data_IF_196774017134
#
_entry.id   IF_196774017134
#
_cell.length_a   1.000
_cell.length_b   1.000
_cell.length_c   1.000
_cell.angle_alpha   90.00
_cell.angle_beta   90.00
_cell.angle_gamma   90.00
#
_symmetry.space_group_name_H-M   'P 1'
#
loop_
_entity.id
_entity.type
_entity.pdbx_description
1 polymer ?
#
# COMPACT_ATOMS: atom_id res chain seq x y z
N UNK A 1 -10.55 -13.65 24.14
CA UNK A 1 -10.49 -12.54 23.91
C UNK A 1 -10.97 -11.35 22.53
N UNK A 2 -11.82 -10.56 22.87
CA UNK A 2 -12.41 -10.13 20.86
C UNK A 2 -11.36 -9.17 20.97
N UNK A 3 -10.65 -9.66 19.16
CA UNK A 3 -9.54 -8.85 18.56
C UNK A 3 -10.09 -7.88 17.21
N UNK A 4 -10.10 -6.62 17.39
CA UNK A 4 -10.46 -6.29 16.47
C UNK A 4 -9.99 -6.41 14.86
N UNK A 5 -8.49 -6.24 14.77
CA UNK A 5 -7.80 -6.70 14.18
C UNK A 5 -7.86 -7.69 13.47
N UNK A 6 -7.93 -8.77 13.57
CA UNK A 6 -8.30 -10.82 12.85
C UNK A 6 -9.88 -10.08 12.52
N UNK A 7 -10.73 -9.19 12.84
CA UNK A 7 -12.29 -9.24 12.25
C UNK A 7 -12.09 -8.36 11.02
N UNK A 8 -11.28 -7.42 10.79
CA UNK A 8 -10.73 -6.77 9.64
C UNK A 8 -9.85 -7.27 8.84
N UNK A 9 -9.38 -8.34 9.10
CA UNK A 9 -8.35 -9.09 8.50
C UNK A 9 -9.11 -10.31 7.84
N UNK A 10 -9.81 -10.82 8.40
CA UNK A 10 -10.89 -12.17 8.11
C UNK A 10 -11.61 -11.11 6.88
N UNK A 11 -12.39 -10.05 7.26
CA UNK A 11 -13.34 -9.21 6.11
C UNK A 11 -12.52 -9.19 4.90
N UNK A 12 -11.13 -8.26 4.91
CA UNK A 12 -10.60 -7.93 3.94
C UNK A 12 -10.65 -9.08 3.26
N UNK A 13 -10.04 -10.23 3.71
CA UNK A 13 -9.95 -11.42 3.06
C UNK A 13 -10.91 -12.09 1.97
N UNK A 14 -11.80 -12.17 2.79
CA UNK A 14 -13.41 -12.77 2.20
C UNK A 14 -13.37 -11.29 0.97
N UNK A 15 -13.62 -10.38 1.13
CA UNK A 15 -13.35 -9.63 -0.15
C UNK A 15 -12.97 -10.01 -1.00
N UNK A 16 -11.23 -10.00 -0.87
CA UNK A 16 -10.58 -10.41 -2.11
C UNK A 16 -10.67 -11.68 -2.94
N UNK A 17 -10.90 -12.56 -2.17
CA UNK A 17 -11.80 -13.81 -2.65
C UNK A 17 -12.78 -13.60 -3.42
N UNK A 18 -13.79 -12.82 -2.94
CA UNK A 18 -15.02 -12.75 -3.72
C UNK A 18 -15.34 -11.77 -5.00
N UNK A 19 -14.12 -10.93 -4.39
CA UNK A 19 -13.33 -10.17 -5.67
C UNK A 19 -13.29 -10.87 -6.75
N UNK A 20 -12.05 -12.08 -6.73
CA UNK A 20 -11.65 -12.75 -7.60
C UNK A 20 -12.83 -13.80 -8.60
N UNK A 21 -13.56 -14.02 -7.47
CA UNK A 21 -14.75 -14.88 -7.89
C UNK A 21 -15.87 -14.48 -8.91
N UNK A 22 -16.13 -12.69 -8.52
CA UNK A 22 -16.96 -12.37 -9.14
C UNK A 22 -16.32 -11.49 -10.41
N UNK A 23 -14.76 -11.81 -11.12
CA UNK A 23 -14.61 -11.35 -11.78
C UNK A 23 -14.33 -12.72 -13.16
N UNK A 24 -13.78 -13.53 -12.30
CA UNK A 24 -13.31 -14.72 -13.45
C UNK A 24 -14.36 -15.71 -12.84
N UNK A 25 -15.16 -16.35 -12.23
CA UNK A 25 -15.96 -17.36 -11.71
C UNK A 25 -14.78 -18.34 -10.75
N UNK A 26 -15.54 -19.61 -11.36
CA UNK A 26 -14.38 -20.86 -10.98
C UNK A 26 -13.09 -21.20 -11.26
N UNK A 27 -12.54 -20.38 -12.70
CA UNK A 27 -11.53 -20.11 -13.53
C UNK A 27 -10.72 -19.57 -12.54
N UNK A 28 -9.45 -21.15 -12.59
CA UNK A 28 -7.86 -21.03 -11.87
C UNK A 28 -8.27 -20.57 -10.23
N UNK A 29 -9.86 -21.56 -10.00
CA UNK A 29 -9.40 -21.53 -8.20
C UNK A 29 -8.65 -21.89 -7.60
N UNK A 30 -7.80 -22.30 -8.14
CA UNK A 30 -6.37 -22.16 -6.87
C UNK A 30 -6.44 -20.58 -6.47
N UNK A 31 -5.99 -19.40 -7.43
CA UNK A 31 -5.51 -18.52 -6.90
C UNK A 31 -6.50 -17.67 -5.95
N UNK A 32 -7.57 -18.37 -5.84
CA UNK A 32 -8.39 -17.38 -4.62
C UNK A 32 -7.98 -18.16 -3.20
N UNK A 33 -7.36 -19.45 -2.89
CA UNK A 33 -6.84 -19.96 -2.20
C UNK A 33 -5.67 -19.05 -1.79
N UNK A 34 -4.32 -19.24 -2.78
CA UNK A 34 -3.17 -18.30 -2.82
C UNK A 34 -3.64 -16.68 -2.26
N UNK A 35 -4.49 -16.12 -2.84
CA UNK A 35 -5.21 -14.77 -2.25
C UNK A 35 -5.37 -14.79 -1.16
N UNK A 36 -6.36 -15.69 -0.46
CA UNK A 36 -6.86 -15.77 1.00
C UNK A 36 -5.40 -16.01 1.81
N UNK A 37 -4.34 -16.67 1.93
CA UNK A 37 -2.85 -16.84 2.31
C UNK A 37 -2.23 -15.92 2.23
N UNK A 38 -1.95 -15.44 1.27
CA UNK A 38 -0.99 -13.91 0.98
C UNK A 38 -1.98 -12.78 1.59
N UNK A 39 -3.42 -12.98 1.45
CA UNK A 39 -4.21 -12.22 2.44
C UNK A 39 -3.53 -12.05 4.07
N UNK A 40 -3.91 -12.98 4.63
CA UNK A 40 -4.15 -13.22 6.15
C UNK A 40 -2.49 -13.07 6.13
N UNK A 41 -1.17 -13.64 5.71
CA UNK A 41 0.11 -13.61 5.78
C UNK A 41 0.14 -12.16 6.34
N UNK A 42 0.36 -11.46 4.86
CA UNK A 42 0.87 -9.99 5.05
C UNK A 42 0.54 -9.44 6.00
N UNK A 43 -1.31 -9.51 6.47
CA UNK A 43 -1.61 -8.78 7.16
C UNK A 43 -1.78 -8.83 8.20
N UNK A 44 -0.61 -10.33 8.74
CA UNK A 44 -0.68 -10.53 10.34
C UNK A 44 0.45 -9.91 10.59
N UNK A 45 1.40 -9.92 9.66
CA UNK A 45 2.43 -9.54 9.70
C UNK A 45 2.84 -8.06 9.98
N UNK A 46 1.87 -7.25 9.21
CA UNK A 46 2.01 -5.95 8.73
C UNK A 46 0.73 -5.31 10.65
N UNK A 47 0.49 -6.22 10.76
CA UNK A 47 -0.70 -6.39 12.35
C UNK A 47 0.82 -6.19 13.39
N UNK A 48 1.47 -6.70 13.54
CA UNK A 48 2.87 -6.93 14.50
C UNK A 48 3.57 -5.78 14.53
N UNK A 49 3.40 -4.79 13.20
CA UNK A 49 4.27 -3.41 13.08
C UNK A 49 3.82 -2.68 14.46
N UNK A 50 4.46 -1.99 14.87
CA UNK A 50 4.74 -0.43 15.82
C UNK A 50 4.51 1.01 14.97
N UNK A 51 4.60 0.71 13.54
CA UNK A 51 4.17 2.29 12.81
C UNK A 51 2.96 2.52 12.80
N UNK A 52 2.59 4.03 13.34
CA UNK A 52 1.54 4.35 13.57
C UNK A 52 0.43 4.92 12.44
N UNK A 53 0.95 5.04 11.10
CA UNK A 53 0.24 5.06 10.06
C UNK A 53 0.34 4.34 9.38
N UNK A 54 1.30 3.49 8.94
CA UNK A 54 1.31 2.03 7.66
C UNK A 54 1.04 1.43 8.15
N UNK A 55 -0.22 0.82 8.84
CA UNK A 55 -0.51 -0.25 9.46
C UNK A 55 -1.64 -1.06 8.77
N UNK A 56 -2.33 -1.69 9.08
CA UNK A 56 -2.99 -2.72 8.26
C UNK A 56 -4.26 -2.04 7.79
N UNK A 57 -5.00 -1.16 8.89
CA UNK A 57 -5.98 -0.71 7.92
C UNK A 57 -5.17 0.21 6.78
N UNK A 58 -4.92 1.00 6.51
CA UNK A 58 -4.33 1.20 5.59
C UNK A 58 -3.59 0.55 4.90
N UNK A 59 -3.06 -0.37 4.97
CA UNK A 59 -2.75 -1.78 4.06
C UNK A 59 -4.27 -2.19 3.03
N UNK A 60 -5.24 -2.45 4.57
CA UNK A 60 -6.49 -2.97 3.78
C UNK A 60 -7.46 -1.98 2.82
N UNK A 61 -7.22 -0.78 3.15
CA UNK A 61 -7.97 0.39 2.44
C UNK A 61 -7.43 0.41 0.68
N UNK A 62 -5.56 0.68 0.84
CA UNK A 62 -5.05 0.73 -0.15
C UNK A 62 -5.07 -0.84 -1.16
N UNK A 63 -5.48 -2.29 -0.82
CA UNK A 63 -5.89 -3.16 -1.32
C UNK A 63 -6.96 -3.50 -2.04
N UNK A 64 -7.70 -2.84 -1.15
CA UNK A 64 -9.61 -2.73 -2.35
C UNK A 64 -9.99 -1.64 -3.08
N UNK A 65 -9.06 -0.40 -2.51
CA UNK A 65 -9.54 0.33 -3.96
C UNK A 65 -8.26 -0.59 -5.03
N UNK A 66 -7.01 -1.32 -4.89
CA UNK A 66 -6.86 -1.63 -5.92
C UNK A 66 -7.14 -2.96 -6.47
N UNK A 67 -8.60 -3.70 -5.88
CA UNK A 67 -8.97 -4.35 -6.42
C UNK A 67 -10.45 -3.64 -7.26
N UNK A 68 -10.66 -2.55 -7.05
CA UNK A 68 -11.84 -2.25 -7.40
C UNK A 68 -11.32 -1.38 -8.99
N UNK A 69 -10.07 -0.52 -8.84
CA UNK A 69 -9.06 -0.52 -9.86
C UNK A 69 -8.91 -1.61 -11.10
N UNK A 70 -8.93 -2.81 -11.05
CA UNK A 70 -8.63 -4.15 -11.63
C UNK A 70 -10.05 -4.04 -12.00
N UNK A 71 -11.11 -4.58 -11.36
CA UNK A 71 -12.59 -4.28 -11.46
C UNK A 71 -12.73 -3.49 -13.10
N UNK A 72 -12.71 -2.35 -12.35
CA UNK A 72 -12.91 -0.79 -13.71
C UNK A 72 -12.55 -1.40 -15.28
N UNK A 73 -10.79 -1.53 -14.55
CA UNK A 73 -9.72 -2.39 -15.89
C UNK A 73 -10.76 -3.51 -16.54
N UNK A 74 -10.51 -4.54 -15.92
CA UNK A 74 -11.02 -5.51 -16.03
C UNK A 74 -12.46 -5.05 -17.20
N UNK A 75 -13.53 -4.57 -16.67
CA UNK A 75 -14.90 -4.53 -17.23
C UNK A 75 -14.10 -3.07 -18.55
N UNK A 76 -13.47 -2.68 -18.75
CA UNK A 76 -13.48 -1.41 -19.78
C UNK A 76 -13.01 -2.25 -20.87
N UNK A 77 -11.66 -3.06 -20.51
CA UNK A 77 -10.62 -3.31 -21.52
C UNK A 77 -11.05 -5.31 -21.39
N UNK A 78 -11.31 -6.08 -20.85
CA UNK A 78 -11.30 -7.34 -20.94
C UNK A 78 -10.27 -8.12 -20.45
N UNK A 79 -8.75 -7.78 -20.51
CA UNK A 79 -7.33 -8.26 -20.49
C UNK A 79 -6.89 -8.14 -19.36
N UNK A 80 -7.33 -7.87 -17.91
CA UNK A 80 -6.90 -8.23 -16.91
C UNK A 80 -6.37 -9.95 -16.71
N UNK A 81 -5.61 -10.79 -16.74
CA UNK A 81 -5.35 -11.61 -16.68
C UNK A 81 -5.67 -12.15 -14.86
N UNK A 82 -6.01 -13.42 -14.76
CA UNK A 82 -5.70 -14.12 -13.23
C UNK A 82 -4.68 -13.95 -12.55
N UNK A 83 -3.31 -14.26 -13.62
CA UNK A 83 -2.04 -13.90 -12.53
C UNK A 83 -1.87 -12.83 -12.72
N UNK A 84 -2.32 -11.98 -13.72
CA UNK A 84 -1.68 -10.30 -13.25
C UNK A 84 -2.98 -9.99 -11.83
N UNK A 85 -4.14 -10.36 -11.88
CA UNK A 85 -4.68 -9.88 -10.69
C UNK A 85 -4.28 -10.56 -9.89
N UNK A 86 -3.78 -11.72 -9.23
CA UNK A 86 -3.05 -12.38 -8.32
C UNK A 86 -1.59 -11.82 -8.06
N UNK A 87 -0.84 -11.22 -8.95
CA UNK A 87 0.40 -10.61 -8.20
C UNK A 87 0.03 -9.24 -8.15
N UNK A 88 -1.51 -8.49 -8.64
CA UNK A 88 -1.33 -7.25 -8.16
C UNK A 88 -1.56 -7.26 -7.18
N UNK A 89 -2.93 -7.71 -6.06
CA UNK A 89 -3.22 -8.11 -5.16
C UNK A 89 -2.49 -8.20 -4.55
N UNK A 90 -1.28 -9.14 -4.21
CA UNK A 90 -0.24 -9.54 -3.96
C UNK A 90 1.09 -8.44 -3.45
N UNK A 91 0.65 -7.75 -4.51
CA UNK A 91 1.52 -6.23 -4.80
C UNK A 91 1.28 -5.45 -3.68
N UNK A 92 -0.20 -5.00 -3.51
CA UNK A 92 -1.40 -4.01 -2.32
C UNK A 92 -0.39 -4.63 -1.34
N UNK A 93 -0.59 -6.06 -1.10
CA UNK A 93 -0.68 -6.60 0.38
C UNK A 93 0.68 -6.57 1.12
N UNK A 94 1.28 -6.39 0.14
CA UNK A 94 3.16 -6.14 0.86
C UNK A 94 3.68 -4.68 0.20
N UNK A 95 3.22 -3.83 -0.03
CA UNK A 95 3.59 -2.79 -0.48
C UNK A 95 4.36 -1.67 0.62
N UNK A 96 3.96 -1.71 1.63
CA UNK A 96 4.82 -1.10 2.56
C UNK A 96 4.66 -2.44 3.83
N UNK A 97 4.95 -3.63 3.39
CA UNK A 97 5.03 -4.77 4.45
C UNK A 97 6.77 -4.71 5.15
N UNK A 98 7.45 -3.77 3.99
CA UNK A 98 8.93 -3.64 4.17
C UNK A 98 8.83 -2.66 5.86
N UNK A 99 8.21 -1.76 6.29
CA UNK A 99 8.26 -1.17 7.47
C UNK A 99 8.61 -2.13 8.58
N UNK A 100 8.14 -3.68 8.71
CA UNK A 100 8.05 -4.29 9.70
C UNK A 100 9.54 -4.43 10.36
N UNK A 101 10.13 -4.75 11.04
CA UNK A 101 11.31 -5.25 11.64
C UNK A 101 11.25 -6.61 11.69
N UNK A 102 12.23 -6.90 11.43
CA UNK A 102 12.38 -8.87 12.03
C UNK A 102 11.79 -9.63 10.60
N UNK A 103 11.07 -9.41 9.85
CA UNK A 103 10.52 -10.02 8.79
C UNK A 103 11.35 -10.53 7.26
N UNK A 104 12.71 -9.27 7.08
CA UNK A 104 13.64 -10.46 6.58
C UNK A 104 14.93 -11.02 7.33
N UNK A 105 15.59 -12.41 6.41
CA UNK A 105 16.18 -13.04 7.40
C UNK A 105 16.99 -12.91 7.96
N UNK A 106 17.98 -11.49 6.94
CA UNK A 106 19.20 -11.10 7.86
C UNK A 106 18.86 -10.33 9.08
N UNK A 107 17.49 -9.73 9.25
CA UNK A 107 17.21 -8.81 10.56
C UNK A 107 17.81 -9.56 11.82
N UNK A 108 17.92 -8.91 12.41
CA UNK A 108 18.45 -9.11 13.94
C UNK A 108 18.18 -7.83 15.00
N UNK A 109 16.85 -8.32 15.98
CA UNK A 109 16.32 -7.97 17.02
C UNK A 109 17.24 -7.17 18.31
N UNK A 110 17.66 -8.35 18.60
CA UNK A 110 18.77 -8.39 19.95
C UNK A 110 19.85 -7.08 19.43
N UNK A 111 20.76 -7.00 18.05
CA UNK A 111 21.17 -6.16 17.40
C UNK A 111 21.16 -4.91 16.64
N UNK A 112 19.62 -4.69 17.18
CA UNK A 112 19.04 -3.60 16.58
C UNK A 112 19.27 -3.65 15.10
N UNK A 113 19.64 -4.84 14.39
CA UNK A 113 20.52 -4.34 12.95
C UNK A 113 19.40 -5.31 11.87
N UNK A 114 19.19 -4.00 10.74
CA UNK A 114 17.80 -4.53 10.08
C UNK A 114 18.26 -4.41 8.71
N UNK A 115 18.15 -5.31 7.64
CA UNK A 115 18.33 -5.44 6.50
C UNK A 115 17.69 -4.08 5.73
N UNK A 116 18.47 -3.52 4.63
CA UNK A 116 18.24 -2.34 4.45
C UNK A 116 17.13 -2.73 2.55
N UNK A 117 17.48 -3.91 2.03
CA UNK A 117 16.96 -4.53 0.66
C UNK A 117 17.85 -4.61 0.12
N UNK A 118 18.85 -3.41 -0.21
CA UNK A 118 20.01 -2.81 -0.95
C UNK A 118 20.92 -4.22 -0.70
N UNK A 119 21.34 -4.54 -1.52
CA UNK A 119 22.38 -5.75 -1.24
C UNK A 119 22.44 -6.32 0.09
N UNK A 120 23.81 -6.74 0.62
CA UNK A 120 23.80 -6.89 1.87
C UNK A 120 24.29 -5.65 2.83
N UNK A 121 23.43 -4.72 2.50
CA UNK A 121 23.83 -3.18 3.55
C UNK A 121 22.50 -3.85 4.61
N UNK A 122 22.28 -3.00 5.74
CA UNK A 122 22.09 -3.50 7.22
C UNK A 122 22.61 -2.03 8.11
N UNK A 123 20.76 -1.34 8.97
CA UNK A 123 20.82 -0.32 9.27
C UNK A 123 20.61 -0.75 10.79
N UNK A 124 21.48 -0.01 11.56
CA UNK A 124 21.45 -0.13 12.98
C UNK A 124 19.88 1.13 13.58
N UNK A 125 18.85 0.55 14.06
CA UNK A 125 18.24 1.18 14.72
C UNK A 125 18.01 1.33 16.17
N UNK A 126 18.38 2.90 16.73
CA UNK A 126 18.30 3.29 17.91
C UNK A 126 17.28 2.55 19.01
N UNK A 127 17.36 2.16 20.23
CA UNK A 127 16.38 1.73 21.00
C UNK A 127 15.12 2.46 21.26
N UNK A 128 14.25 1.99 20.83
CA UNK A 128 12.32 3.11 20.96
C UNK A 128 12.30 3.62 20.12
N UNK A 129 13.34 3.40 18.45
CA UNK A 129 12.46 3.15 17.24
C UNK A 129 11.17 2.45 16.62
N UNK A 130 10.55 3.18 16.20
CA UNK A 130 9.29 2.23 15.46
C UNK A 130 9.38 1.74 14.54
N UNK A 131 8.80 1.40 13.47
CA UNK A 131 8.99 0.50 12.54
C UNK A 131 8.64 1.61 11.29
N UNK A 132 8.28 2.57 11.73
CA UNK A 132 8.66 3.99 10.76
C UNK A 132 9.91 4.58 10.55
N UNK A 133 10.69 4.31 10.92
CA UNK A 133 12.54 4.66 11.36
C UNK A 133 12.98 3.69 10.14
N UNK A 134 12.21 2.70 9.31
CA UNK A 134 12.20 1.99 7.91
C UNK A 134 12.15 2.67 6.55
N UNK A 135 11.15 3.56 6.73
CA UNK A 135 10.71 4.60 6.00
C UNK A 135 11.45 4.90 4.71
N UNK A 136 12.91 4.88 4.64
CA UNK A 136 13.90 5.06 3.67
C UNK A 136 14.24 3.78 3.20
N UNK A 137 13.68 2.61 3.43
CA UNK A 137 13.89 1.24 2.89
C UNK A 137 12.84 0.72 2.99
N UNK A 138 11.71 1.01 2.86
CA UNK A 138 10.20 -0.09 2.91
C UNK A 138 9.98 -0.40 1.86
N UNK A 139 10.12 0.23 0.74
CA UNK A 139 10.15 -0.86 -0.77
C UNK A 139 11.29 -1.78 -1.02
N UNK A 140 12.63 -1.74 -0.66
CA UNK A 140 13.35 -2.73 -1.12
C UNK A 140 13.49 -3.43 -0.30
N UNK A 141 13.06 -2.97 1.11
CA UNK A 141 13.03 -4.31 2.53
C UNK A 141 11.42 -5.02 1.69
N UNK A 142 10.40 -4.85 1.19
CA UNK A 142 9.13 -5.37 1.21
C UNK A 142 9.89 -6.30 -0.47
N UNK A 143 10.49 -5.64 -1.27
CA UNK A 143 11.00 -6.89 -2.49
C UNK A 143 11.86 -7.83 -1.67
N UNK A 144 12.94 -7.13 -1.01
CA UNK A 144 13.78 -8.59 0.00
C UNK A 144 12.80 -9.09 0.03
N UNK A 145 11.76 -9.35 0.99
CA UNK A 145 10.71 -10.26 1.62
C UNK A 145 10.18 -10.82 0.68
N UNK A 146 9.48 -10.59 -0.69
CA UNK A 146 8.74 -10.72 -1.30
C UNK A 146 9.75 -12.06 -2.52
N UNK A 147 11.32 -11.71 -2.49
CA UNK A 147 12.30 -13.13 -2.75
C UNK A 147 12.22 -13.79 -1.68
N UNK A 148 12.45 -13.76 -0.13
CA UNK A 148 12.49 -14.82 0.08
C UNK A 148 11.80 -15.52 0.78
N UNK A 149 9.77 -14.82 1.08
CA UNK A 149 8.63 -15.46 0.90
C UNK A 149 8.15 -16.16 0.00
N UNK A 150 8.17 -15.75 -1.24
CA UNK A 150 7.54 -16.37 -2.68
C UNK A 150 8.62 -16.58 -2.95
N UNK A 151 10.19 -17.08 -3.77
CA UNK A 151 10.68 -16.86 -4.34
C UNK A 151 10.75 -18.26 -4.75
N UNK A 152 10.40 -19.24 -4.47
CA UNK A 152 9.87 -20.87 -4.60
C UNK A 152 8.68 -21.03 -5.06
N UNK A 153 7.94 -19.98 -5.05
CA UNK A 153 6.36 -19.71 -5.61
C UNK A 153 5.94 -20.28 -7.08
N UNK A 154 5.57 -20.81 -7.56
CA UNK A 154 5.67 -21.01 -9.07
C UNK A 154 4.14 -20.60 -9.36
N UNK A 155 3.31 -19.95 -8.80
CA UNK A 155 2.33 -19.11 -9.04
C UNK A 155 2.16 -17.68 -9.60
N UNK A 156 3.51 -17.42 -8.18
CA UNK A 156 3.39 -16.27 -8.21
C UNK A 156 4.72 -15.38 -9.09
N UNK A 157 4.52 -14.60 -9.68
CA UNK A 157 5.92 -13.83 -10.57
C UNK A 157 6.22 -12.70 -9.56
N UNK A 158 7.56 -13.02 -8.83
CA UNK A 158 8.07 -11.91 -7.87
C UNK A 158 8.52 -11.10 -8.73
N UNK A 159 8.99 -11.31 -9.67
CA UNK A 159 9.54 -10.20 -10.38
C UNK A 159 8.28 -8.84 -11.01
N UNK A 160 7.22 -9.40 -11.24
CA UNK A 160 6.18 -8.34 -11.60
C UNK A 160 5.62 -8.00 -10.35
N UNK A 161 5.56 -8.70 -8.90
CA UNK A 161 5.21 -8.33 -7.78
C UNK A 161 5.86 -7.10 -7.32
N UNK A 162 7.84 -7.08 -7.40
CA UNK A 162 8.79 -6.08 -7.27
C UNK A 162 8.62 -5.23 -7.92
N UNK A 163 8.31 -5.39 -9.65
CA UNK A 163 8.13 -4.02 -10.19
C UNK A 163 7.17 -3.11 -9.61
N UNK A 164 5.78 -3.97 -9.22
CA UNK A 164 4.91 -3.30 -8.74
C UNK A 164 4.97 -2.28 -7.50
N UNK A 165 5.53 -3.18 -6.67
CA UNK A 165 5.54 -2.20 -5.35
C UNK A 165 6.79 -1.00 -5.68
N UNK A 166 7.80 -1.03 -6.63
CA UNK A 166 8.65 -0.15 -7.00
C UNK A 166 8.15 1.44 -7.05
N UNK A 167 6.90 1.36 -7.75
CA UNK A 167 6.67 2.91 -8.06
C UNK A 167 5.87 3.29 -6.82
N UNK A 168 5.34 2.53 -5.68
CA UNK A 168 4.99 3.25 -4.22
C UNK A 168 6.19 3.86 -3.62
N UNK A 169 7.70 4.37 -3.84
CA UNK A 169 8.53 5.14 -3.39
C UNK A 169 7.94 6.55 -3.53
N UNK A 170 8.09 7.23 -2.19
CA UNK A 170 7.93 8.54 -1.97
C UNK A 170 8.92 9.04 -1.26
N UNK A 171 9.03 10.49 -1.44
CA UNK A 171 8.45 11.31 -2.32
C UNK A 171 8.90 10.04 -3.89
N UNK A 172 8.10 10.54 -4.84
CA UNK A 172 7.98 9.94 -6.47
C UNK A 172 10.08 10.23 -7.08
N UNK A 173 10.69 9.57 -6.96
CA UNK A 173 12.02 9.69 -8.01
C UNK A 173 11.28 10.68 -9.69
N UNK A 174 12.62 11.40 -9.52
CA UNK A 174 12.72 12.24 -10.89
C UNK A 174 12.44 11.32 -12.27
N UNK A 175 13.34 9.98 -12.21
CA UNK A 175 13.49 8.89 -13.61
C UNK A 175 12.04 9.14 -14.21
N UNK A 176 12.22 9.16 -16.16
CA UNK A 176 11.03 8.55 -16.59
C UNK A 176 10.04 7.90 -16.07
N UNK A 177 10.40 6.50 -15.78
CA UNK A 177 9.83 5.15 -15.33
C UNK A 177 8.81 5.15 -13.91
N UNK A 178 9.46 6.27 -13.36
CA UNK A 178 8.41 6.71 -12.42
C UNK A 178 7.22 7.95 -13.11
N UNK A 179 7.07 8.06 -13.96
CA UNK A 179 6.23 9.10 -14.84
C UNK A 179 4.90 8.13 -14.92
N UNK A 180 5.54 7.25 -15.08
CA UNK A 180 3.99 5.66 -15.85
C UNK A 180 2.85 5.74 -14.72
N UNK A 181 1.50 5.54 -15.34
CA UNK A 181 0.21 6.25 -14.66
C UNK A 181 -0.60 5.04 -15.11
N UNK A 182 -0.56 4.26 -16.31
CA UNK A 182 -1.32 3.40 -16.93
C UNK A 182 -1.10 2.19 -17.31
N UNK A 183 0.07 1.67 -16.94
CA UNK A 183 0.48 0.24 -16.34
C UNK A 183 0.35 -0.32 -14.79
N UNK A 184 0.37 -1.53 -15.01
CA UNK A 184 0.49 -1.99 -13.45
C UNK A 184 0.83 -1.57 -11.97
N UNK A 185 2.37 -1.43 -12.05
CA UNK A 185 2.79 -0.29 -11.49
C UNK A 185 2.24 0.76 -10.62
N UNK A 186 1.96 1.54 -12.25
CA UNK A 186 1.33 3.01 -12.25
C UNK A 186 -0.07 2.82 -11.49
N UNK A 187 -1.04 1.47 -11.76
CA UNK A 187 -1.95 1.88 -10.79
C UNK A 187 -2.04 1.41 -9.23
N UNK A 188 -0.57 0.56 -8.99
CA UNK A 188 -0.41 0.09 -7.50
C UNK A 188 0.05 1.43 -6.74
N UNK A 189 0.86 2.01 -7.59
CA UNK A 189 0.93 3.50 -6.62
C UNK A 189 -0.47 4.61 -6.65
N UNK A 190 -1.50 4.20 -7.88
CA UNK A 190 -2.44 4.96 -7.61
C UNK A 190 -3.61 4.41 -6.85
N UNK A 191 -3.21 3.33 -6.69
CA UNK A 191 -4.35 2.58 -5.44
C UNK A 191 -3.49 2.73 -3.98
N UNK A 192 -2.71 3.28 -3.87
CA UNK A 192 -1.78 3.72 -2.53
C UNK A 192 -2.24 4.93 -2.25
N UNK A 193 -2.04 5.86 -3.08
CA UNK A 193 -2.54 6.90 -2.89
C UNK A 193 -4.32 7.31 -2.44
N UNK A 194 -4.82 6.78 -3.40
CA UNK A 194 -6.28 6.83 -3.32
C UNK A 194 -6.81 6.40 -2.16
N UNK A 195 -6.33 5.10 -1.75
CA UNK A 195 -6.51 4.11 -0.77
C UNK A 195 -6.24 5.13 0.79
N UNK A 196 -5.33 6.10 0.90
CA UNK A 196 -5.15 6.82 1.51
C UNK A 196 -5.34 7.92 1.86
N UNK A 197 -6.09 8.45 0.88
CA UNK A 197 -6.58 9.83 0.89
C UNK A 197 -8.11 9.49 0.93
N UNK A 198 -8.73 8.49 0.52
CA UNK A 198 -10.17 8.28 0.39
C UNK A 198 -10.37 7.48 1.82
N UNK A 199 -9.78 7.70 2.93
CA UNK A 199 -9.74 6.96 4.08
C UNK A 199 -10.61 7.77 4.94
N UNK A 200 -12.15 7.34 5.42
CA UNK A 200 -13.21 8.20 5.94
C UNK A 200 -12.47 9.01 7.09
N UNK A 201 -11.53 8.33 7.94
CA UNK A 201 -10.55 8.79 8.86
C UNK A 201 -9.39 9.59 8.69
N UNK A 202 -9.08 9.38 7.25
CA UNK A 202 -7.64 10.29 6.78
C UNK A 202 -7.47 11.25 7.36
N UNK A 203 -8.28 12.30 7.48
CA UNK A 203 -7.77 13.66 8.33
C UNK A 203 -8.15 13.83 10.05
N UNK A 204 -8.64 12.55 10.69
CA UNK A 204 -8.33 12.11 11.50
C UNK A 204 -6.69 11.30 12.28
N UNK A 205 -6.26 10.69 10.99
CA UNK A 205 -5.11 10.03 11.44
C UNK A 205 -3.46 10.94 10.89
N UNK A 206 -4.08 11.91 10.80
CA UNK A 206 -2.81 12.94 9.84
C UNK A 206 -1.92 13.41 11.48
N UNK A 207 -2.31 13.33 12.52
CA UNK A 207 -1.18 13.43 13.84
C UNK A 207 -0.42 12.18 14.35
N UNK A 208 -1.03 11.15 13.32
CA UNK A 208 -0.20 9.61 13.79
C UNK A 208 1.07 9.46 12.17
N UNK A 209 0.69 10.25 11.11
CA UNK A 209 1.30 10.43 9.92
C UNK A 209 2.38 11.35 10.25
N UNK A 210 2.33 12.56 10.91
CA UNK A 210 3.44 13.62 11.25
C UNK A 210 4.45 12.57 12.38
N UNK A 211 3.84 12.35 13.06
CA UNK A 211 4.77 11.12 13.88
C UNK A 211 5.66 10.59 13.49
N UNK A 212 5.39 9.55 12.39
CA UNK A 212 6.35 8.95 11.69
C UNK A 212 7.48 9.78 10.73
N UNK A 213 6.84 11.11 10.28
CA UNK A 213 7.63 12.12 9.43
C UNK A 213 8.70 12.51 10.71
N UNK A 214 8.20 13.31 11.74
CA UNK A 214 9.25 13.55 12.92
C UNK A 214 10.26 12.40 13.38
N UNK A 215 9.91 10.94 13.19
CA UNK A 215 11.27 10.25 13.48
C UNK A 215 12.19 9.64 12.79
N UNK A 216 11.57 10.05 11.18
CA UNK A 216 12.06 10.05 9.92
C UNK A 216 13.04 11.26 9.52
N UNK A 217 12.32 12.47 10.08
CA UNK A 217 12.74 13.57 9.75
C UNK A 217 12.30 14.34 8.52
N UNK A 218 11.35 13.80 8.00
CA UNK A 218 10.66 14.24 6.80
C UNK A 218 10.04 15.33 6.94
N UNK A 219 9.26 15.61 8.22
CA UNK A 219 8.57 16.52 7.97
C UNK A 219 9.28 17.83 8.39
N UNK A 220 10.90 17.70 8.69
CA UNK A 220 11.58 19.22 8.45
C UNK A 220 11.99 19.61 6.85
N UNK A 221 12.07 18.61 6.26
CA UNK A 221 12.18 18.61 4.77
C UNK A 221 11.14 19.08 3.81
N UNK A 222 9.97 18.88 4.77
CA UNK A 222 8.94 19.90 4.11
C UNK A 222 8.40 20.75 4.89
N UNK A 223 9.24 21.10 5.49
CA UNK A 223 8.60 22.55 6.97
C UNK A 223 7.42 22.22 7.79
N UNK A 224 7.43 20.89 8.21
CA UNK A 224 5.87 21.16 8.38
C UNK A 224 6.29 20.63 10.55
N UNK A 225 5.67 21.33 11.37
CA UNK A 225 5.82 21.45 12.74
C UNK A 225 4.76 20.85 13.38
N UNK A 226 3.66 20.42 12.55
CA UNK A 226 2.78 19.74 13.16
C UNK A 226 2.03 18.50 12.03
N UNK A 227 0.52 17.70 12.86
CA UNK A 227 -0.37 17.56 12.22
C UNK A 227 -1.30 18.36 11.57
N UNK A 228 -1.41 19.93 12.37
CA UNK A 228 -2.05 20.09 11.71
C UNK A 228 -1.34 21.08 10.35
N UNK A 229 -0.23 21.21 9.77
CA UNK A 229 0.44 21.67 8.72
C UNK A 229 0.46 20.83 7.53
N UNK A 230 0.12 19.28 8.21
CA UNK A 230 -0.05 18.32 6.92
C UNK A 230 -1.56 18.77 6.78
N UNK A 231 -2.21 18.86 7.41
CA UNK A 231 -3.94 19.21 7.32
C UNK A 231 -3.81 20.03 6.46
N UNK A 232 -3.40 21.69 6.93
CA UNK A 232 -3.63 22.77 5.89
C UNK A 232 -3.00 22.69 4.57
N UNK A 233 -1.83 21.43 4.13
CA UNK A 233 -1.32 21.77 3.21
C UNK A 233 -1.74 20.55 1.96
N UNK A 234 -2.72 19.97 3.03
CA UNK A 234 -3.14 19.00 2.15
C UNK A 234 -4.11 18.80 0.81
N UNK A 235 -4.70 19.74 0.37
CA UNK A 235 -4.92 20.07 -0.95
C UNK A 235 -3.75 20.70 -1.69
N UNK A 236 -2.84 21.24 -1.53
CA UNK A 236 -1.89 21.48 -2.11
C UNK A 236 -1.14 20.43 -2.42
N UNK A 237 -0.72 19.35 -1.69
CA UNK A 237 -0.72 17.79 -1.71
C UNK A 237 -1.11 16.90 -3.01
N UNK A 238 -2.40 16.99 -2.75
CA UNK A 238 -3.30 16.42 -3.89
C UNK A 238 -3.25 16.89 -5.29
N UNK A 239 -3.28 18.28 -5.30
CA UNK A 239 -3.18 19.19 -6.62
C UNK A 239 -2.07 19.11 -7.10
N UNK A 240 -1.13 19.46 -6.80
CA UNK A 240 0.29 19.66 -7.18
C UNK A 240 1.04 18.07 -7.27
N UNK A 241 0.78 16.90 -6.34
CA UNK A 241 1.61 15.85 -6.72
C UNK A 241 0.50 14.73 -6.62
N UNK A 242 -0.61 14.54 -6.10
CA UNK A 242 -1.47 13.46 -6.43
C UNK A 242 -1.90 13.06 -7.33
N UNK A 243 -2.64 14.47 -7.83
CA UNK A 243 -3.25 14.57 -8.87
C UNK A 243 -3.00 13.78 -10.09
N UNK A 244 -1.69 14.38 -10.78
CA UNK A 244 -0.80 13.82 -11.58
C UNK A 244 -0.66 12.52 -11.86
N UNK A 245 -0.87 11.23 -10.49
CA UNK A 245 -0.46 9.97 -10.83
C UNK A 245 -2.24 9.25 -10.81
N UNK A 246 -3.17 9.80 -10.01
CA UNK A 246 -4.74 9.01 -10.18
C UNK A 246 -5.03 9.12 -11.38
N UNK A 247 -5.16 9.54 -12.33
CA UNK A 247 -6.37 9.85 -13.05
C UNK A 247 -6.50 8.73 -13.97
N UNK A 248 -5.73 7.54 -14.49
CA UNK A 248 -5.86 6.56 -15.06
C UNK A 248 -6.98 5.29 -14.03
N UNK A 249 -6.51 5.40 -12.48
CA UNK A 249 -7.49 4.70 -11.90
C UNK A 249 -8.62 5.47 -11.70
N UNK A 250 -8.95 6.46 -11.85
CA UNK A 250 -10.23 7.16 -11.17
C UNK A 250 -11.30 6.66 -12.09
N UNK A 251 -10.60 6.77 -13.77
CA UNK A 251 -11.13 6.81 -14.74
C UNK A 251 -11.98 4.56 -14.85
N UNK A 252 -11.27 4.15 -14.22
CA UNK A 252 -11.40 2.85 -14.12
C UNK A 252 -12.60 2.73 -12.57
N UNK A 253 -12.50 3.10 -11.60
CA UNK A 253 -13.20 3.61 -10.15
C UNK A 253 -14.16 4.31 -10.47
N UNK A 254 -14.79 4.97 -11.76
CA UNK A 254 -16.16 5.37 -12.36
C UNK A 254 -16.96 4.31 -12.98
N UNK A 255 -16.34 3.00 -13.10
CA UNK A 255 -16.82 2.09 -13.50
C UNK A 255 -17.76 1.17 -12.64
N UNK A 256 -18.23 1.19 -11.31
CA UNK A 256 -18.28 0.41 -10.21
C UNK A 256 -19.10 1.27 -9.21
N UNK A 257 -19.65 0.98 -8.53
CA UNK A 257 -20.83 1.51 -7.80
C UNK A 257 -19.81 1.57 -6.46
N UNK A 258 -18.90 0.97 -6.02
CA UNK A 258 -17.64 1.03 -5.00
C UNK A 258 -17.14 1.68 -5.56
N UNK A 259 -16.23 2.23 -6.70
CA UNK A 259 -15.42 2.55 -7.13
C UNK A 259 -16.06 4.54 -6.81
N UNK A 260 -17.01 4.55 -7.26
CA UNK A 260 -17.98 5.83 -7.18
C UNK A 260 -17.79 6.35 -5.80
N UNK A 261 -17.72 5.34 -4.76
CA UNK A 261 -18.02 5.82 -3.56
C UNK A 261 -16.55 6.43 -3.08
N UNK A 262 -15.31 5.53 -3.59
CA UNK A 262 -14.33 5.65 -3.44
C UNK A 262 -13.77 7.20 -3.82
N UNK A 263 -14.16 7.62 -4.78
CA UNK A 263 -14.14 8.98 -5.45
C UNK A 263 -14.83 9.86 -4.72
N UNK A 264 -16.10 9.98 -4.31
CA UNK A 264 -16.69 10.62 -3.83
C UNK A 264 -15.80 10.38 -2.16
N UNK A 265 -15.71 9.84 -1.53
CA UNK A 265 -14.57 10.08 -0.41
C UNK A 265 -13.52 10.76 -0.13
N UNK A 266 -12.86 10.12 -1.71
CA UNK A 266 -11.60 10.74 -2.05
C UNK A 266 -11.47 12.86 -1.77
N UNK A 267 -12.46 13.17 -2.65
CA UNK A 267 -12.95 14.08 -2.95
C UNK A 267 -13.75 14.54 -1.47
N UNK A 268 -14.61 14.74 -1.30
CA UNK A 268 -14.88 14.99 0.38
C UNK A 268 -14.16 15.33 1.60
N UNK A 269 -12.92 14.46 1.29
CA UNK A 269 -11.63 15.02 2.35
C UNK A 269 -10.58 16.32 1.74
N UNK A 270 -10.75 16.10 0.51
CA UNK A 270 -9.81 17.09 -0.17
C UNK A 270 -10.86 18.85 -0.12
N UNK A 271 -12.04 18.58 -0.53
CA UNK A 271 -13.07 19.69 -0.38
C UNK A 271 -13.33 19.98 1.16
N UNK A 272 -13.47 19.29 2.07
CA UNK A 272 -13.49 19.38 3.40
C UNK A 272 -12.21 20.67 3.87
N UNK A 273 -10.75 19.93 3.57
CA UNK A 273 -9.99 20.98 4.06
C UNK A 273 -9.96 22.57 3.64
N UNK A 274 -9.92 22.09 2.00
CA UNK A 274 -9.98 23.51 1.07
C UNK A 274 -10.78 24.64 1.85
N UNK A 275 -12.19 24.34 2.41
CA UNK A 275 -12.91 24.81 2.71
C UNK A 275 -13.11 25.29 4.24
N UNK A 276 -11.95 25.05 5.18
CA UNK A 276 -11.96 25.29 6.36
C UNK A 276 -10.87 26.62 6.59
#
# INVERSE_FOLDING_TARGET
MFNLTEVIINNCVERLQAGYRQTFGSFRSEYVDILGWAGNMALEVIANSDALYHDVEHTILVTLVGQEVLRGKYFREGSVSCEDWLNLIISWLCHDIGYVKGICRSDSEEDQLYATGLDDMMISLPFGSTDASLTAFHVDRAKLFIDERFGTHTLIDTEAVKRNIELTRFPVPADKEYLETANYPGLVRAADLIGQLADPRYLQKLPALFYEFEETGVNKTFGYSSGGDLRKNYPNFYWNVVSGYIQPALRYLELTVTGKQIIASLYANVFRVEHE
#
